data_IF_877260672132
#
_entry.id   IF_877260672132
#
_cell.length_a   1.000
_cell.length_b   1.000
_cell.length_c   1.000
_cell.angle_alpha   90.00
_cell.angle_beta   90.00
_cell.angle_gamma   90.00
#
_symmetry.space_group_name_H-M   'P 1'
#
loop_
_entity.id
_entity.type
_entity.pdbx_description
1 polymer ?
#
# COMPACT_ATOMS: atom_id res chain seq x y z
N UNK A 1 -60.48 21.70 3.15
CA UNK A 1 -59.93 22.74 4.29
C UNK A 1 -58.21 22.47 4.38
N UNK A 2 -57.82 23.03 3.35
CA UNK A 2 -56.27 23.30 4.40
C UNK A 2 -56.14 24.90 5.43
N UNK A 3 -55.45 25.35 5.92
CA UNK A 3 -53.63 25.20 5.80
C UNK A 3 -52.50 24.91 6.23
N UNK A 4 -51.34 24.11 6.20
CA UNK A 4 -49.95 24.45 6.54
C UNK A 4 -49.99 24.74 7.72
N UNK A 5 -48.80 24.25 8.24
CA UNK A 5 -47.92 25.03 9.24
C UNK A 5 -46.48 24.80 9.04
N UNK A 6 -45.96 25.47 8.34
CA UNK A 6 -44.56 25.51 7.63
C UNK A 6 -43.38 25.84 9.02
N UNK A 7 -42.08 24.80 9.06
CA UNK A 7 -41.32 24.88 10.19
C UNK A 7 -40.19 25.57 8.75
N UNK A 8 -40.08 26.87 8.87
CA UNK A 8 -38.72 27.01 8.73
C UNK A 8 -37.66 27.08 9.53
N UNK A 9 -36.52 26.55 9.00
CA UNK A 9 -34.96 26.19 9.66
C UNK A 9 -34.47 28.17 10.27
N UNK A 10 -34.47 28.43 11.35
CA UNK A 10 -33.75 29.51 11.86
C UNK A 10 -32.62 30.10 11.16
N UNK A 11 -32.19 31.14 11.29
CA UNK A 11 -30.80 31.75 10.48
C UNK A 11 -30.16 31.38 11.20
N UNK A 12 -28.55 31.41 10.50
CA UNK A 12 -27.48 30.81 11.25
C UNK A 12 -27.02 32.24 12.29
N UNK A 13 -27.22 33.05 11.78
CA UNK A 13 -26.97 34.50 12.75
C UNK A 13 -26.78 34.53 13.88
N UNK A 14 -27.59 34.42 14.72
CA UNK A 14 -27.70 34.25 16.13
C UNK A 14 -26.47 33.40 16.88
N UNK A 15 -26.20 31.92 16.19
CA UNK A 15 -25.29 31.51 16.67
C UNK A 15 -23.67 32.26 16.57
N UNK A 16 -23.45 32.64 15.99
CA UNK A 16 -22.20 33.57 15.19
C UNK A 16 -22.12 34.71 16.61
N UNK A 17 -23.25 35.20 16.83
CA UNK A 17 -23.17 36.31 17.93
C UNK A 17 -22.71 35.69 19.42
N UNK A 18 -23.08 34.71 19.72
CA UNK A 18 -22.56 33.70 21.03
C UNK A 18 -21.43 33.05 20.82
N UNK A 19 -20.38 33.18 19.75
CA UNK A 19 -19.36 32.62 19.60
C UNK A 19 -18.36 33.68 20.14
N UNK A 20 -18.55 34.96 19.68
CA UNK A 20 -17.71 35.88 19.54
C UNK A 20 -17.82 37.10 21.05
N UNK A 21 -18.92 36.51 22.02
CA UNK A 21 -18.22 37.02 23.66
C UNK A 21 -18.02 36.31 24.68
N UNK A 22 -17.30 35.65 24.31
CA UNK A 22 -16.60 34.55 25.39
C UNK A 22 -14.74 34.56 25.06
N UNK A 23 -14.88 35.87 25.42
CA UNK A 23 -13.07 36.14 25.22
C UNK A 23 -12.84 36.91 26.61
N UNK A 24 -12.41 36.30 27.58
CA UNK A 24 -11.54 36.51 28.89
C UNK A 24 -10.12 36.88 28.68
N UNK A 25 -10.20 37.93 29.04
CA UNK A 25 -8.51 38.39 29.17
C UNK A 25 -7.58 38.15 30.25
N UNK A 26 -6.53 37.84 30.66
CA UNK A 26 -5.71 37.12 31.65
C UNK A 26 -5.47 38.00 32.85
N UNK A 27 -5.80 37.18 33.49
CA UNK A 27 -5.33 37.39 34.86
C UNK A 27 -3.82 36.71 35.71
N UNK A 28 -2.88 37.36 36.26
CA UNK A 28 -2.12 36.95 36.85
C UNK A 28 -2.47 35.93 38.25
N UNK A 29 -1.72 35.69 38.59
CA UNK A 29 -0.68 35.20 39.96
C UNK A 29 -1.25 33.68 40.70
N UNK A 30 -0.40 32.80 41.37
CA UNK A 30 0.94 32.88 41.37
C UNK A 30 1.29 31.89 42.32
N UNK A 31 2.19 30.93 42.57
CA UNK A 31 3.28 30.13 43.24
C UNK A 31 3.08 28.80 43.37
N UNK A 32 4.02 29.04 42.91
CA UNK A 32 5.35 27.73 43.52
C UNK A 32 4.89 26.52 44.54
N UNK A 33 5.27 25.35 43.95
CA UNK A 33 5.65 24.35 44.61
C UNK A 33 6.64 23.42 43.59
N UNK A 34 7.63 23.03 44.40
CA UNK A 34 8.59 21.60 44.43
C UNK A 34 9.53 21.76 43.27
N UNK A 35 10.41 22.40 43.19
CA UNK A 35 12.31 21.66 42.84
C UNK A 35 12.36 19.93 44.03
N UNK A 36 12.14 19.43 43.03
CA UNK A 36 13.21 18.13 43.69
C UNK A 36 13.14 16.24 43.06
N UNK A 37 13.63 15.66 42.76
CA UNK A 37 13.76 14.93 42.36
C UNK A 37 14.03 14.29 41.07
N UNK A 38 15.57 14.32 40.74
CA UNK A 38 16.28 12.90 39.93
C UNK A 38 16.25 12.89 38.24
N UNK A 39 17.46 13.23 38.04
CA UNK A 39 18.47 12.73 37.11
C UNK A 39 19.38 11.92 38.15
N UNK A 40 18.80 10.16 37.78
CA UNK A 40 20.00 9.33 37.96
C UNK A 40 19.76 8.43 36.74
N UNK A 41 20.97 7.78 36.44
CA UNK A 41 21.21 6.69 35.76
C UNK A 41 21.39 6.44 33.84
N UNK A 42 22.26 6.79 33.56
CA UNK A 42 23.08 5.67 33.00
C UNK A 42 24.80 6.16 32.75
N UNK A 43 25.74 5.26 33.38
CA UNK A 43 27.17 5.65 33.39
C UNK A 43 27.57 3.91 32.73
N UNK A 44 28.09 3.98 31.85
CA UNK A 44 29.27 2.41 31.37
C UNK A 44 30.36 3.62 30.68
N UNK A 45 31.71 3.00 30.44
CA UNK A 45 32.65 2.34 31.44
C UNK A 45 33.62 2.87 30.73
N UNK A 46 34.96 3.03 31.68
CA UNK A 46 36.24 3.18 30.48
C UNK A 46 37.51 2.65 31.63
N UNK A 47 37.29 1.38 31.70
CA UNK A 47 39.09 1.10 31.83
C UNK A 47 40.01 -0.07 30.72
N UNK A 48 40.96 1.08 30.32
CA UNK A 48 41.71 -0.03 31.35
C UNK A 48 42.99 0.57 32.29
N UNK A 49 43.44 -0.18 33.28
CA UNK A 49 44.09 -1.38 33.22
C UNK A 49 45.86 -1.50 33.86
N UNK A 50 46.45 -1.11 34.70
CA UNK A 50 47.21 -1.06 35.16
C UNK A 50 48.01 -2.42 35.12
N UNK A 51 49.56 -2.28 34.97
CA UNK A 51 50.55 -2.99 35.25
C UNK A 51 51.81 -2.31 35.94
N UNK A 52 52.24 -1.72 36.62
CA UNK A 52 53.37 -2.35 37.07
C UNK A 52 54.98 -1.89 36.65
N UNK A 53 56.01 -1.28 37.63
CA UNK A 53 56.39 -1.53 38.56
C UNK A 53 57.64 -0.44 38.69
N UNK A 54 57.98 0.55 39.48
CA UNK A 54 58.96 0.91 40.16
C UNK A 54 60.35 2.08 39.84
N UNK A 55 60.66 3.18 40.56
CA UNK A 55 62.18 3.45 40.70
C UNK A 55 62.28 4.66 39.85
N UNK A 56 62.67 5.75 40.46
CA UNK A 56 62.91 6.73 41.76
C UNK A 56 62.92 8.01 41.39
N UNK A 57 61.70 8.95 42.07
CA UNK A 57 62.34 9.47 43.69
C UNK A 57 63.24 11.03 43.38
N UNK A 58 61.45 11.62 43.98
CA UNK A 58 61.58 13.06 44.09
C UNK A 58 62.47 14.51 43.70
N UNK A 59 61.90 14.93 43.26
CA UNK A 59 61.72 16.41 43.94
C UNK A 59 61.98 16.79 45.17
N UNK A 60 63.23 17.86 45.07
CA UNK A 60 63.10 18.89 46.08
C UNK A 60 63.93 20.44 45.81
N UNK A 61 63.38 21.21 45.81
CA UNK A 61 64.14 22.88 45.76
C UNK A 61 65.26 22.68 46.80
N UNK A 62 66.41 23.66 46.79
CA UNK A 62 66.59 24.47 48.10
C UNK A 62 66.94 25.86 47.44
N UNK A 63 66.26 26.81 48.40
CA UNK A 63 66.18 28.03 48.34
C UNK A 63 67.72 28.16 48.69
N UNK A 64 68.21 29.83 48.18
CA UNK A 64 69.97 29.93 48.53
C UNK A 64 70.01 30.04 49.92
N UNK A 65 71.82 30.01 49.88
CA UNK A 65 72.47 31.04 50.88
C UNK A 65 73.99 31.35 50.21
N UNK A 66 74.41 32.09 50.50
CA UNK A 66 75.50 32.44 49.84
C UNK A 66 76.41 31.95 50.70
N UNK A 67 77.95 32.38 50.71
CA UNK A 67 78.58 32.21 51.49
C UNK A 67 79.71 32.88 50.95
N UNK A 68 80.29 34.44 51.69
CA UNK A 68 82.13 34.81 50.95
C UNK A 68 83.07 34.84 51.68
N UNK A 69 83.64 34.10 50.99
CA UNK A 69 85.60 34.67 51.16
C UNK A 69 86.47 33.37 50.25
N UNK A 70 87.14 34.92 49.85
CA UNK A 70 88.69 34.80 49.57
C UNK A 70 89.72 32.87 49.07
N UNK A 71 90.22 32.85 48.04
CA UNK A 71 91.81 34.00 47.89
C UNK A 71 92.23 33.42 46.21
N UNK A 72 92.30 34.61 45.86
CA UNK A 72 93.92 34.15 45.10
C UNK A 72 93.59 33.72 43.30
N UNK A 73 93.97 35.01 42.36
CA UNK A 73 94.55 34.87 41.42
C UNK A 73 95.41 33.56 40.77
N UNK A 74 94.61 33.32 39.30
CA UNK A 74 95.75 32.23 38.65
C UNK A 74 95.46 33.05 36.80
N UNK A 75 95.32 34.21 36.44
CA UNK A 75 95.93 34.23 34.93
C UNK A 75 94.60 33.57 33.96
N UNK A 76 93.93 34.64 33.40
CA UNK A 76 93.10 34.22 31.79
C UNK A 76 93.42 34.20 31.04
N UNK A 77 93.57 33.35 29.87
CA UNK A 77 93.54 32.97 28.59
C UNK A 77 92.51 31.50 28.22
N UNK A 78 91.67 31.34 28.93
CA UNK A 78 90.19 30.56 28.38
C UNK A 78 88.96 31.14 28.15
N UNK A 79 88.95 32.16 28.18
CA UNK A 79 87.35 32.57 29.17
C UNK A 79 86.65 33.17 27.82
N UNK A 80 87.31 33.68 26.61
CA UNK A 80 86.93 34.24 25.46
C UNK A 80 86.36 32.97 24.70
N UNK A 81 86.64 32.11 24.42
CA UNK A 81 86.08 31.03 23.17
C UNK A 81 85.20 30.81 23.61
N UNK A 82 84.85 30.31 25.04
CA UNK A 82 83.92 29.88 25.30
C UNK A 82 82.36 31.25 25.54
N UNK A 83 82.94 31.79 26.17
CA UNK A 83 81.72 33.32 26.04
C UNK A 83 81.28 33.55 24.44
N UNK A 84 82.28 33.72 23.74
CA UNK A 84 81.83 33.49 22.30
C UNK A 84 80.48 32.66 21.68
N UNK A 85 81.33 31.34 22.36
CA UNK A 85 80.49 30.07 21.99
C UNK A 85 78.86 29.92 22.81
N UNK A 86 78.85 31.20 23.37
CA UNK A 86 77.35 30.99 24.09
C UNK A 86 76.63 32.30 23.71
N UNK A 87 77.33 33.33 23.37
CA UNK A 87 76.74 34.45 22.57
C UNK A 87 76.19 33.54 21.44
N UNK A 88 76.71 33.28 20.67
CA UNK A 88 76.38 32.52 19.42
C UNK A 88 74.85 31.41 19.58
N UNK A 89 75.34 31.10 20.81
CA UNK A 89 74.08 30.19 21.11
C UNK A 89 72.65 30.75 21.17
N UNK A 90 72.88 31.96 22.06
CA UNK A 90 71.35 32.98 22.34
C UNK A 90 71.06 33.71 20.95
N UNK A 91 71.78 33.48 20.12
CA UNK A 91 71.14 34.56 18.77
C UNK A 91 71.01 33.77 18.18
N UNK A 92 71.36 32.19 17.83
CA UNK A 92 70.78 31.05 17.04
C UNK A 92 69.33 31.05 17.70
N UNK A 93 69.22 30.95 19.37
CA UNK A 93 67.60 30.66 20.26
C UNK A 93 66.42 32.19 19.24
N UNK A 94 67.49 32.82 19.33
CA UNK A 94 66.70 34.51 19.18
C UNK A 94 66.39 34.44 18.27
N UNK A 95 67.30 33.50 16.89
CA UNK A 95 67.00 33.19 15.78
C UNK A 95 65.19 32.53 15.34
N UNK A 96 65.62 31.57 16.10
CA UNK A 96 64.55 30.36 16.00
C UNK A 96 63.27 30.60 16.57
N UNK A 97 63.12 31.37 17.77
CA UNK A 97 62.32 32.09 18.30
C UNK A 97 61.44 32.91 17.89
N UNK A 98 61.93 33.83 16.93
CA UNK A 98 61.42 34.34 15.91
C UNK A 98 60.61 33.68 14.98
N UNK A 99 61.20 33.15 14.24
CA UNK A 99 60.96 31.84 13.20
C UNK A 99 59.67 31.79 14.00
N UNK A 100 59.44 30.92 14.87
CA UNK A 100 58.38 30.15 15.56
C UNK A 100 57.55 30.83 15.69
N UNK A 101 57.56 32.32 16.15
CA UNK A 101 56.86 33.63 16.84
C UNK A 101 55.73 33.91 15.37
N UNK A 102 56.62 34.08 14.16
CA UNK A 102 56.08 34.31 13.01
C UNK A 102 55.26 33.47 12.11
N UNK A 103 55.80 31.72 12.74
CA UNK A 103 54.71 30.90 12.16
C UNK A 103 53.80 30.54 12.77
N UNK A 104 53.61 30.59 14.17
CA UNK A 104 52.73 30.52 14.91
C UNK A 104 51.14 31.93 14.57
N UNK A 105 52.09 32.95 14.31
CA UNK A 105 51.29 34.37 13.88
C UNK A 105 50.50 34.30 12.15
N UNK A 106 51.15 33.61 11.72
CA UNK A 106 50.64 32.76 10.40
C UNK A 106 49.12 31.97 10.91
N UNK A 107 49.63 30.66 11.53
CA UNK A 107 48.56 29.89 11.52
C UNK A 107 47.55 30.38 12.28
N UNK A 108 47.86 31.55 13.58
CA UNK A 108 46.73 31.70 14.07
C UNK A 108 45.61 33.05 12.77
N UNK A 109 46.39 33.28 12.16
CA UNK A 109 45.60 34.05 10.99
C UNK A 109 45.06 33.10 10.02
N UNK A 110 45.25 32.19 9.88
CA UNK A 110 44.55 30.84 8.92
C UNK A 110 43.72 30.36 10.29
N UNK A 111 43.74 30.05 10.89
CA UNK A 111 42.41 29.45 12.12
C UNK A 111 41.29 30.66 12.19
N UNK A 112 41.92 31.64 12.03
CA UNK A 112 40.68 32.91 12.52
C UNK A 112 40.42 33.13 11.08
N UNK A 113 40.70 32.43 9.58
CA UNK A 113 39.71 32.71 8.71
C UNK A 113 39.03 31.75 8.37
N UNK A 114 39.63 30.27 8.61
CA UNK A 114 38.57 29.02 8.86
C UNK A 114 37.44 29.09 9.74
N UNK A 115 37.86 29.81 10.97
CA UNK A 115 36.63 29.75 11.86
C UNK A 115 35.37 31.04 11.46
N UNK A 116 36.01 31.82 10.62
CA UNK A 116 35.16 32.94 9.74
C UNK A 116 34.20 32.24 9.12
N UNK A 117 34.75 31.65 8.02
CA UNK A 117 34.15 30.51 6.82
C UNK A 117 32.84 29.77 7.74
N UNK A 118 33.49 29.04 8.36
CA UNK A 118 32.42 28.42 9.41
C UNK A 118 31.63 28.39 10.16
N UNK A 119 31.93 29.81 10.40
CA UNK A 119 30.75 30.36 11.13
C UNK A 119 29.52 30.55 10.33
N UNK A 120 30.43 31.21 8.78
CA UNK A 120 29.11 31.52 7.79
C UNK A 120 28.52 30.77 7.39
N UNK A 121 29.16 28.85 7.07
CA UNK A 121 28.31 27.85 6.86
C UNK A 121 27.46 27.65 8.05
N UNK A 122 27.57 27.66 9.21
CA UNK A 122 26.75 27.62 9.97
C UNK A 122 25.36 28.18 9.76
N UNK A 123 25.56 29.62 9.56
CA UNK A 123 24.56 30.68 9.63
C UNK A 123 23.78 29.83 8.66
N UNK A 124 24.51 29.99 7.29
CA UNK A 124 23.50 29.49 6.33
C UNK A 124 22.66 28.54 6.30
N UNK A 125 23.72 27.40 7.15
CA UNK A 125 22.61 26.24 6.78
C UNK A 125 21.34 26.17 8.11
N UNK A 126 21.54 26.38 9.21
CA UNK A 126 20.63 26.95 9.86
C UNK A 126 19.66 27.98 9.42
N UNK A 127 19.73 28.51 8.26
CA UNK A 127 18.54 29.38 7.40
C UNK A 127 18.24 29.12 6.24
N UNK A 128 18.68 27.60 5.57
CA UNK A 128 18.14 27.06 4.92
C UNK A 128 17.32 26.18 5.78
N UNK A 129 17.70 25.32 6.43
CA UNK A 129 16.87 24.47 7.84
C UNK A 129 14.88 25.15 7.92
N UNK A 130 15.25 26.02 8.68
CA UNK A 130 14.97 27.04 8.96
C UNK A 130 13.46 27.31 8.03
N UNK A 131 13.98 27.63 6.39
CA UNK A 131 12.85 27.47 5.45
C UNK A 131 12.66 26.18 4.88
N UNK A 132 13.49 25.15 4.88
CA UNK A 132 12.50 23.96 4.68
C UNK A 132 11.46 23.65 6.15
N UNK A 133 11.79 23.63 7.46
CA UNK A 133 10.80 23.85 8.31
C UNK A 133 9.74 24.48 8.27
N UNK A 134 9.94 25.79 7.72
CA UNK A 134 8.75 26.33 7.38
C UNK A 134 7.65 26.11 6.31
N UNK A 135 8.84 26.00 5.02
CA UNK A 135 7.84 25.37 4.01
C UNK A 135 7.05 23.82 4.30
N UNK A 136 7.42 22.79 5.18
CA UNK A 136 6.90 21.80 5.26
C UNK A 136 5.58 21.86 6.24
N UNK A 137 5.85 22.93 7.04
CA UNK A 137 4.66 23.54 7.98
C UNK A 137 3.76 23.72 7.02
N UNK A 138 3.87 24.98 5.91
CA UNK A 138 2.56 25.69 5.10
C UNK A 138 2.18 24.41 4.30
N UNK A 139 2.78 23.53 3.69
CA UNK A 139 2.44 22.46 3.02
C UNK A 139 1.34 21.37 3.92
N UNK A 140 2.19 21.19 5.46
CA UNK A 140 1.26 20.48 5.98
C UNK A 140 -0.20 21.01 6.56
N UNK A 141 -0.31 22.51 6.67
CA UNK A 141 -1.59 23.22 6.78
C UNK A 141 -2.00 23.34 5.39
N UNK A 142 -1.66 23.42 3.84
CA UNK A 142 -2.59 23.51 3.22
C UNK A 142 -2.78 21.44 2.52
N UNK A 143 -2.37 20.79 3.34
CA UNK A 143 -2.96 19.44 3.00
C UNK A 143 -3.78 18.85 4.28
N UNK A 144 -4.31 19.45 5.67
CA UNK A 144 -4.97 19.43 6.14
C UNK A 144 -6.54 20.20 5.97
N UNK A 145 -6.05 21.13 5.08
CA UNK A 145 -7.33 22.53 4.86
C UNK A 145 -7.93 20.96 3.44
N UNK A 146 -7.52 21.11 2.65
CA UNK A 146 -7.34 20.60 1.10
C UNK A 146 -8.07 18.99 1.48
N UNK A 147 -7.88 18.11 2.80
CA UNK A 147 -8.65 17.23 3.97
C UNK A 147 -9.83 17.11 4.69
N UNK A 148 -9.81 18.86 5.38
CA UNK A 148 -10.80 18.94 5.66
C UNK A 148 -11.95 19.03 4.39
N UNK A 149 -12.06 19.88 3.51
CA UNK A 149 -12.97 20.69 2.05
C UNK A 149 -13.13 19.03 1.47
N UNK A 150 -12.15 18.01 1.42
CA UNK A 150 -12.53 16.61 0.82
C UNK A 150 -13.36 15.79 1.90
N UNK A 151 -13.46 16.20 3.59
CA UNK A 151 -14.18 15.55 3.96
C UNK A 151 -15.76 16.26 4.57
N UNK A 152 -16.13 17.51 4.58
CA UNK A 152 -17.24 17.72 4.17
C UNK A 152 -17.82 17.66 2.96
N UNK A 153 -16.71 17.55 1.54
CA UNK A 153 -18.02 16.98 0.45
C UNK A 153 -18.52 15.78 0.41
N UNK A 154 -17.70 15.04 1.42
CA UNK A 154 -17.52 13.22 1.34
C UNK A 154 -19.29 13.19 2.42
N UNK A 155 -19.12 14.05 3.36
CA UNK A 155 -20.27 14.25 4.29
C UNK A 155 -22.04 14.51 3.64
N UNK A 156 -21.42 15.82 2.57
CA UNK A 156 -22.37 16.29 1.96
C UNK A 156 -23.34 15.36 0.71
N UNK A 157 -22.15 14.59 0.31
CA UNK A 157 -22.63 13.45 -0.35
C UNK A 157 -23.47 12.23 -0.09
N UNK A 158 -22.91 11.97 1.53
CA UNK A 158 -23.55 10.48 2.03
C UNK A 158 -25.16 11.17 2.30
N UNK A 159 -25.15 12.34 2.93
CA UNK A 159 -26.30 12.96 3.29
C UNK A 159 -27.41 13.14 2.08
N UNK A 160 -26.94 13.42 1.34
CA UNK A 160 -27.56 13.31 -0.48
C UNK A 160 -28.17 11.75 -0.78
N UNK A 161 -26.84 10.83 -0.58
CA UNK A 161 -27.34 9.60 -0.78
C UNK A 161 -28.26 8.81 0.16
N UNK A 162 -28.21 9.46 1.07
CA UNK A 162 -29.01 8.89 2.58
C UNK A 162 -30.50 9.46 1.95
N UNK A 163 -30.47 10.62 1.87
CA UNK A 163 -31.84 10.86 1.58
C UNK A 163 -32.41 10.33 0.53
N UNK A 164 -32.31 10.22 -0.92
CA UNK A 164 -32.39 9.68 -1.73
C UNK A 164 -32.43 8.42 -1.77
N UNK A 165 -31.50 7.48 -1.07
CA UNK A 165 -32.29 5.95 -0.09
C UNK A 165 -33.57 5.93 0.48
N UNK A 166 -33.66 6.86 1.26
CA UNK A 166 -35.17 7.09 2.10
C UNK A 166 -35.96 7.54 1.16
N UNK A 167 -35.98 8.39 0.67
CA UNK A 167 -37.46 9.07 -0.14
C UNK A 167 -37.20 7.77 -1.59
N UNK A 168 -36.26 7.14 -2.07
CA UNK A 168 -36.51 6.03 -3.59
C UNK A 168 -37.32 4.86 -2.45
N UNK A 169 -35.96 4.61 -1.31
CA UNK A 169 -36.77 2.93 -0.66
C UNK A 169 -38.41 2.84 -0.58
N UNK A 170 -38.88 3.62 0.07
CA UNK A 170 -39.93 3.86 0.60
C UNK A 170 -41.31 3.70 -0.55
N UNK A 171 -41.27 4.35 -1.71
CA UNK A 171 -41.77 4.31 -2.90
C UNK A 171 -41.73 3.14 -3.77
N UNK A 172 -40.57 2.70 -3.94
CA UNK A 172 -40.20 1.51 -4.79
C UNK A 172 -40.75 -0.07 -4.10
N UNK A 173 -40.18 -0.02 -2.83
CA UNK A 173 -40.60 -1.20 -1.81
C UNK A 173 -42.15 -1.11 -2.03
N UNK A 174 -43.05 0.24 -1.78
CA UNK A 174 -44.49 0.06 -1.64
C UNK A 174 -45.22 -0.66 -2.86
N UNK A 175 -44.28 0.01 -3.94
CA UNK A 175 -44.82 -0.23 -5.33
C UNK A 175 -44.80 -1.70 -6.23
N UNK A 176 -43.79 -2.27 -5.17
CA UNK A 176 -42.89 -3.49 -5.49
C UNK A 176 -43.95 -4.72 -4.71
N UNK A 177 -44.69 -4.32 -3.53
CA UNK A 177 -45.40 -5.01 -2.78
C UNK A 177 -46.96 -5.26 -3.07
N UNK A 178 -47.41 -3.90 -3.71
CA UNK A 178 -48.50 -3.77 -4.68
C UNK A 178 -48.53 -4.80 -5.86
N UNK A 179 -47.36 -4.67 -6.92
CA UNK A 179 -47.33 -5.68 -7.85
C UNK A 179 -47.34 -6.95 -7.27
N UNK A 180 -46.55 -7.20 -6.13
CA UNK A 180 -46.37 -8.70 -5.99
C UNK A 180 -47.88 -9.39 -5.27
N UNK A 181 -48.39 -7.99 -4.60
CA UNK A 181 -50.00 -8.58 -3.88
C UNK A 181 -50.99 -8.64 -5.49
N UNK A 182 -51.00 -7.93 -6.49
CA UNK A 182 -51.81 -8.04 -7.63
C UNK A 182 -51.54 -9.19 -8.36
N UNK A 183 -50.51 -9.64 -8.61
CA UNK A 183 -49.78 -10.90 -9.20
C UNK A 183 -49.98 -12.29 -8.45
N UNK A 184 -50.30 -12.08 -7.12
CA UNK A 184 -51.02 -13.29 -6.20
C UNK A 184 -52.62 -13.24 -6.53
N UNK A 185 -53.31 -11.94 -6.58
CA UNK A 185 -55.09 -12.03 -7.13
C UNK A 185 -54.91 -12.48 -8.31
N UNK A 186 -54.17 -12.73 -9.29
CA UNK A 186 -54.12 -12.88 -10.99
C UNK A 186 -53.71 -14.19 -10.69
N UNK A 187 -53.26 -14.86 -10.05
CA UNK A 187 -52.89 -16.30 -10.43
C UNK A 187 -53.49 -16.88 -9.40
N UNK A 188 -53.98 -16.57 -8.27
CA UNK A 188 -55.81 -16.76 -7.68
C UNK A 188 -56.84 -17.16 -8.50
N UNK A 189 -57.03 -15.76 -9.68
CA UNK A 189 -58.08 -16.16 -9.96
C UNK A 189 -57.98 -16.65 -11.37
N UNK A 190 -56.72 -17.25 -11.99
CA UNK A 190 -56.71 -17.72 -13.34
C UNK A 190 -56.30 -18.99 -12.36
N UNK A 191 -56.07 -19.61 -11.28
CA UNK A 191 -56.17 -21.16 -11.05
C UNK A 191 -57.74 -21.58 -10.86
N UNK A 192 -58.68 -20.40 -10.37
CA UNK A 192 -60.12 -20.25 -10.36
C UNK A 192 -60.68 -20.85 -11.36
N UNK A 193 -60.41 -19.97 -12.55
CA UNK A 193 -61.20 -20.05 -13.61
C UNK A 193 -60.23 -21.61 -14.66
N UNK A 194 -59.62 -21.55 -14.29
CA UNK A 194 -58.79 -23.06 -14.83
C UNK A 194 -59.50 -24.16 -14.14
N UNK A 195 -59.58 -24.22 -13.17
CA UNK A 195 -60.35 -25.06 -11.87
C UNK A 195 -61.61 -25.42 -12.11
N UNK A 196 -62.33 -24.31 -12.50
CA UNK A 196 -63.88 -23.95 -13.61
C UNK A 196 -64.03 -24.64 -14.74
N UNK A 197 -62.98 -24.17 -15.40
CA UNK A 197 -62.89 -24.59 -16.94
C UNK A 197 -62.87 -26.53 -17.29
N UNK A 198 -61.88 -27.13 -15.74
CA UNK A 198 -61.81 -28.32 -15.88
C UNK A 198 -62.68 -29.14 -15.63
N UNK A 199 -63.31 -28.98 -14.58
CA UNK A 199 -65.11 -28.89 -14.12
C UNK A 199 -65.89 -29.26 -15.07
N UNK A 200 -66.07 -28.12 -16.24
CA UNK A 200 -66.69 -28.53 -17.40
C UNK A 200 -66.83 -29.29 -18.83
N UNK A 201 -65.26 -30.03 -18.46
CA UNK A 201 -64.52 -31.26 -19.25
C UNK A 201 -64.85 -32.38 -18.31
N UNK A 202 -66.39 -32.85 -19.07
CA UNK A 202 -66.42 -34.52 -19.03
C UNK A 202 -65.58 -35.23 -19.87
N UNK A 203 -65.30 -36.03 -19.03
CA UNK A 203 -63.54 -36.71 -19.70
C UNK A 203 -64.32 -38.20 -19.99
N UNK A 204 -64.33 -38.31 -21.42
CA UNK A 204 -64.92 -39.58 -21.66
C UNK A 204 -63.19 -40.37 -21.98
N UNK A 205 -62.93 -41.59 -21.22
CA UNK A 205 -61.42 -42.17 -21.90
C UNK A 205 -61.59 -42.73 -23.17
N UNK A 206 -60.66 -42.20 -24.34
CA UNK A 206 -60.04 -43.39 -25.65
C UNK A 206 -58.42 -43.17 -24.86
N UNK A 207 -57.61 -44.17 -24.16
CA UNK A 207 -56.41 -44.63 -24.40
C UNK A 207 -56.17 -44.74 -25.72
N UNK A 208 -55.46 -43.75 -26.44
CA UNK A 208 -54.55 -44.21 -27.47
C UNK A 208 -52.73 -44.18 -26.78
N UNK A 209 -52.29 -45.05 -26.84
CA UNK A 209 -50.58 -45.03 -27.03
C UNK A 209 -50.13 -44.29 -26.94
N UNK A 210 -49.31 -42.97 -27.74
CA UNK A 210 -48.95 -42.46 -28.21
C UNK A 210 -47.56 -42.87 -27.16
N UNK A 211 -46.46 -43.50 -28.43
CA UNK A 211 -44.87 -43.70 -28.49
C UNK A 211 -44.63 -42.64 -27.80
N UNK A 212 -43.44 -43.37 -27.01
CA UNK A 212 -42.77 -42.27 -26.27
C UNK A 212 -41.13 -42.31 -27.42
N UNK A 213 -41.05 -40.82 -27.95
CA UNK A 213 -40.12 -40.14 -28.46
C UNK A 213 -38.72 -41.59 -27.52
N UNK A 214 -38.19 -41.77 -28.54
CA UNK A 214 -36.12 -42.44 -27.73
C UNK A 214 -35.82 -41.45 -27.47
N UNK A 215 -35.89 -40.99 -26.17
CA UNK A 215 -34.31 -40.09 -25.55
C UNK A 215 -33.06 -41.39 -25.73
N UNK A 216 -32.49 -40.24 -26.94
CA UNK A 216 -31.42 -40.63 -27.46
C UNK A 216 -30.23 -40.87 -25.96
N UNK A 217 -30.02 -41.96 -25.44
CA UNK A 217 -28.81 -42.01 -23.97
C UNK A 217 -27.76 -41.00 -24.31
N UNK A 218 -28.02 -40.01 -23.67
CA UNK A 218 -26.81 -39.62 -23.08
C UNK A 218 -26.18 -40.37 -22.90
N UNK A 219 -25.03 -40.65 -23.43
CA UNK A 219 -24.06 -41.08 -23.11
C UNK A 219 -23.60 -40.03 -21.41
N UNK A 220 -23.34 -41.80 -20.23
CA UNK A 220 -23.01 -40.56 -18.86
C UNK A 220 -21.67 -39.78 -19.23
N UNK A 221 -21.57 -38.72 -19.53
CA UNK A 221 -20.18 -37.79 -19.32
C UNK A 221 -19.72 -38.19 -18.25
N UNK A 222 -18.43 -38.63 -18.39
CA UNK A 222 -17.41 -38.93 -17.13
C UNK A 222 -17.69 -37.82 -16.07
N UNK A 223 -17.76 -38.10 -14.65
CA UNK A 223 -17.64 -36.90 -14.07
C UNK A 223 -16.84 -36.16 -13.28
N UNK A 224 -17.05 -35.04 -14.03
CA UNK A 224 -15.30 -33.68 -14.50
C UNK A 224 -15.52 -33.48 -12.73
N UNK A 225 -14.46 -33.89 -12.46
CA UNK A 225 -13.90 -33.46 -11.05
C UNK A 225 -14.59 -32.37 -10.85
N UNK A 226 -14.71 -32.21 -9.94
CA UNK A 226 -15.90 -30.52 -9.57
C UNK A 226 -14.34 -29.42 -8.95
N UNK A 227 -13.30 -29.58 -9.05
CA UNK A 227 -11.84 -29.36 -8.22
C UNK A 227 -11.18 -29.20 -10.00
N UNK A 228 -10.54 -28.32 -10.33
CA UNK A 228 -9.58 -28.91 -11.28
C UNK A 228 -8.14 -29.26 -10.71
N UNK A 229 -7.67 -30.13 -11.39
CA UNK A 229 -6.10 -30.16 -10.87
C UNK A 229 -5.16 -30.66 -11.72
N UNK A 230 -4.49 -29.34 -12.08
CA UNK A 230 -3.44 -29.31 -13.18
C UNK A 230 -2.49 -29.79 -12.92
N UNK A 231 -1.58 -30.41 -11.52
CA UNK A 231 -0.27 -31.11 -11.04
C UNK A 231 -0.58 -32.46 -11.09
N UNK A 232 -1.41 -33.00 -10.86
CA UNK A 232 -1.42 -34.71 -10.79
C UNK A 232 -1.45 -35.47 -12.31
N UNK A 233 -0.79 -36.32 -12.41
CA UNK A 233 -0.11 -37.79 -13.30
C UNK A 233 -1.94 -38.04 -14.26
N UNK A 234 -3.18 -38.02 -13.79
CA UNK A 234 -3.96 -37.84 -14.07
C UNK A 234 -4.47 -37.11 -15.21
N UNK A 235 -4.26 -35.98 -15.56
CA UNK A 235 -4.06 -34.91 -16.54
C UNK A 235 -3.17 -34.43 -17.14
N UNK A 236 -2.39 -35.60 -17.48
CA UNK A 236 -1.59 -35.06 -18.91
C UNK A 236 -1.71 -34.78 -20.28
N UNK A 237 -3.15 -34.83 -20.32
CA UNK A 237 -3.56 -34.16 -21.33
C UNK A 237 -4.24 -32.94 -21.32
N UNK A 238 -5.11 -32.55 -20.49
CA UNK A 238 -5.03 -31.29 -20.19
C UNK A 238 -3.77 -30.93 -19.52
N UNK A 239 -2.81 -30.74 -19.33
CA UNK A 239 -1.70 -30.28 -19.25
C UNK A 239 -0.74 -29.97 -20.77
N UNK A 240 -1.33 -31.25 -21.40
CA UNK A 240 -0.41 -30.91 -23.03
C UNK A 240 -1.62 -29.84 -23.69
N UNK A 241 -2.89 -29.93 -23.74
CA UNK A 241 -2.97 -28.62 -23.82
C UNK A 241 -3.16 -27.18 -23.97
N UNK A 242 -2.98 -27.10 -22.02
CA UNK A 242 -2.48 -26.10 -21.26
C UNK A 242 -1.33 -25.28 -22.67
N UNK A 243 -0.18 -26.23 -22.53
CA UNK A 243 0.67 -25.63 -23.03
C UNK A 243 0.83 -26.16 -24.32
N UNK A 244 0.04 -26.46 -25.04
CA UNK A 244 -0.08 -25.83 -26.97
C UNK A 244 -0.86 -24.67 -27.18
N UNK A 245 -1.81 -24.21 -25.87
CA UNK A 245 -2.41 -22.80 -25.85
C UNK A 245 -1.25 -21.67 -25.50
N UNK A 246 -0.58 -22.13 -24.70
CA UNK A 246 0.47 -21.25 -24.25
C UNK A 246 1.73 -20.78 -25.75
N UNK A 247 1.96 -21.85 -26.02
CA UNK A 247 2.63 -21.55 -27.00
C UNK A 247 1.97 -20.80 -28.69
N UNK A 248 0.52 -21.33 -28.80
CA UNK A 248 0.13 -20.47 -29.68
C UNK A 248 0.10 -19.11 -29.43
N UNK A 249 -0.45 -18.85 -28.12
CA UNK A 249 -0.47 -17.07 -28.03
C UNK A 249 0.73 -16.53 -28.08
N UNK A 250 2.05 -17.13 -27.82
CA UNK A 250 3.09 -16.68 -27.99
C UNK A 250 3.48 -17.00 -29.80
N UNK A 251 3.34 -17.62 -30.27
CA UNK A 251 3.85 -17.99 -31.88
C UNK A 251 2.86 -17.53 -33.07
N UNK A 252 1.66 -17.97 -32.75
CA UNK A 252 0.43 -17.07 -33.18
C UNK A 252 -0.55 -16.62 -32.71
N UNK A 253 -0.17 -14.86 -32.33
CA UNK A 253 -1.54 -14.02 -31.43
C UNK A 253 -2.73 -13.76 -32.55
N UNK A 254 -3.80 -13.93 -32.15
CA UNK A 254 -4.90 -14.62 -32.98
C UNK A 254 -5.60 -12.83 -32.08
N UNK A 255 -5.29 -11.63 -32.89
CA UNK A 255 -5.73 -10.46 -32.66
C UNK A 255 -6.97 -10.16 -32.46
N UNK A 256 -7.62 -10.86 -33.48
CA UNK A 256 -9.23 -10.95 -33.76
C UNK A 256 -10.07 -12.11 -33.38
N UNK A 257 -9.38 -13.00 -32.81
CA UNK A 257 -10.29 -14.36 -32.17
C UNK A 257 -11.39 -13.86 -31.70
N UNK A 258 -12.38 -15.32 -31.52
CA UNK A 258 -13.64 -14.82 -30.83
C UNK A 258 -13.72 -14.16 -29.45
N UNK A 259 -14.52 -14.44 -29.14
CA UNK A 259 -15.11 -13.83 -27.31
C UNK A 259 -14.27 -14.77 -26.36
N UNK A 260 -13.45 -14.32 -25.77
CA UNK A 260 -12.75 -15.08 -24.83
C UNK A 260 -11.21 -15.51 -25.03
N UNK A 261 -10.88 -15.28 -25.98
CA UNK A 261 -9.76 -15.59 -26.77
C UNK A 261 -8.79 -14.42 -26.68
N UNK A 262 -7.52 -14.77 -26.28
CA UNK A 262 -6.72 -13.84 -26.17
C UNK A 262 -6.07 -13.32 -27.56
N UNK A 263 -6.51 -11.94 -27.63
CA UNK A 263 -5.98 -10.85 -28.83
C UNK A 263 -5.25 -10.10 -28.91
N UNK A 264 -4.15 -10.09 -27.77
CA UNK A 264 -2.92 -9.60 -27.61
C UNK A 264 -1.35 -10.51 -27.60
N UNK A 265 -0.30 -9.69 -28.07
CA UNK A 265 0.85 -10.22 -28.24
C UNK A 265 1.02 -10.58 -26.62
N UNK A 266 1.60 -11.93 -26.72
CA UNK A 266 2.20 -12.72 -25.68
C UNK A 266 3.36 -12.99 -25.30
N UNK A 267 4.34 -12.64 -24.64
CA UNK A 267 5.79 -12.38 -24.42
C UNK A 267 6.03 -13.62 -23.91
N UNK A 268 7.48 -14.26 -23.90
CA UNK A 268 7.54 -15.47 -22.99
C UNK A 268 8.45 -15.16 -21.66
N UNK A 269 7.90 -14.14 -21.05
CA UNK A 269 8.20 -13.73 -19.61
C UNK A 269 6.69 -13.99 -18.92
N UNK A 270 5.57 -13.85 -20.21
CA UNK A 270 4.16 -13.69 -19.07
C UNK A 270 3.97 -15.75 -19.44
N UNK A 271 4.38 -16.29 -20.94
CA UNK A 271 4.22 -17.75 -20.87
C UNK A 271 4.43 -18.37 -19.69
N UNK A 272 6.18 -18.05 -19.24
CA UNK A 272 6.52 -18.49 -17.97
C UNK A 272 5.93 -18.61 -16.70
N UNK A 273 5.06 -16.92 -16.83
CA UNK A 273 3.96 -16.89 -15.37
C UNK A 273 3.06 -17.60 -15.39
N UNK A 274 2.23 -17.61 -16.48
CA UNK A 274 1.41 -18.44 -16.49
C UNK A 274 1.33 -20.03 -16.48
N UNK A 275 2.22 -20.52 -17.13
CA UNK A 275 2.71 -21.97 -17.29
C UNK A 275 3.58 -22.20 -15.91
N UNK A 276 3.52 -21.10 -14.67
CA UNK A 276 4.23 -21.48 -13.06
C UNK A 276 2.53 -21.53 -12.20
N UNK A 277 2.19 -21.22 -12.79
CA UNK A 277 0.63 -20.81 -12.26
C UNK A 277 0.14 -22.23 -12.21
N UNK A 278 -0.32 -22.55 -13.61
CA UNK A 278 -0.98 -23.85 -13.73
C UNK A 278 -0.42 -24.79 -13.27
N UNK A 279 1.07 -25.21 -13.35
CA UNK A 279 1.86 -26.42 -13.25
C UNK A 279 2.21 -26.37 -12.30
N UNK A 280 3.11 -25.43 -11.38
CA UNK A 280 4.15 -25.22 -10.61
C UNK A 280 2.74 -24.91 -9.09
N UNK A 281 2.22 -23.96 -9.44
CA UNK A 281 1.30 -24.29 -7.87
C UNK A 281 0.07 -24.46 -8.42
N UNK A 282 -0.20 -25.41 -9.09
CA UNK A 282 -1.96 -26.06 -9.31
C UNK A 282 -2.80 -25.02 -9.43
N UNK A 283 -3.36 -23.69 -10.06
CA UNK A 283 -3.60 -22.88 -10.26
C UNK A 283 -4.40 -22.15 -9.13
N UNK A 284 -3.71 -22.32 -7.74
CA UNK A 284 -3.81 -21.43 -6.57
C UNK A 284 -2.52 -20.80 -6.79
N UNK A 285 -2.13 -19.87 -6.54
CA UNK A 285 -1.06 -18.55 -5.82
C UNK A 285 -0.96 -17.86 -6.57
N UNK A 286 -0.10 -16.44 -6.02
CA UNK A 286 0.14 -15.44 -5.92
C UNK A 286 1.54 -15.39 -7.01
N UNK A 287 1.21 -13.89 -8.07
CA UNK A 287 2.62 -13.80 -9.55
C UNK A 287 2.78 -12.71 -8.73
N UNK A 288 4.42 -12.47 -8.45
CA UNK A 288 4.75 -11.28 -8.48
C UNK A 288 4.23 -10.29 -9.44
N UNK A 289 3.81 -9.08 -9.06
CA UNK A 289 3.34 -7.86 -10.08
C UNK A 289 4.57 -7.85 -10.85
N UNK A 290 4.18 -7.57 -12.95
CA UNK A 290 5.25 -7.10 -13.57
C UNK A 290 5.59 -5.48 -13.36
N UNK A 291 5.33 -4.68 -12.60
CA UNK A 291 4.95 -3.34 -12.32
C UNK A 291 4.19 -2.71 -12.75
N UNK A 292 3.78 -3.28 -14.00
CA UNK A 292 2.30 -2.42 -15.11
C UNK A 292 0.93 -3.82 -15.11
N UNK A 293 -0.31 -3.11 -14.49
CA UNK A 293 -1.52 -3.39 -14.46
C UNK A 293 -1.60 -3.80 -15.54
N UNK A 294 -1.30 -3.60 -16.64
CA UNK A 294 -1.70 -3.69 -18.11
C UNK A 294 -1.05 -5.71 -18.44
N UNK A 295 0.29 -5.79 -17.80
CA UNK A 295 1.17 -6.73 -18.00
C UNK A 295 0.04 -7.43 -16.99
N UNK A 296 -0.48 -7.47 -15.92
CA UNK A 296 -1.15 -8.24 -14.99
C UNK A 296 -2.57 -8.61 -15.50
N UNK A 297 -2.95 -7.53 -16.06
CA UNK A 297 -4.34 -7.84 -16.59
C UNK A 297 -4.23 -8.96 -18.23
N UNK A 298 -3.21 -9.02 -18.46
CA UNK A 298 -2.87 -9.50 -19.48
C UNK A 298 -2.35 -11.13 -19.32
N UNK A 299 -1.57 -11.13 -18.39
CA UNK A 299 -1.22 -12.68 -17.31
C UNK A 299 -2.45 -13.46 -17.56
N UNK A 300 -3.36 -12.41 -16.44
CA UNK A 300 -4.97 -13.12 -15.91
C UNK A 300 -5.83 -13.66 -17.24
N UNK A 301 -5.76 -12.59 -18.30
CA UNK A 301 -6.47 -12.68 -19.14
C UNK A 301 -6.30 -13.62 -20.09
N UNK A 302 -4.57 -14.28 -20.37
CA UNK A 302 -4.32 -15.82 -20.66
C UNK A 302 -4.73 -17.12 -19.99
N UNK A 303 -4.78 -16.67 -18.89
CA UNK A 303 -4.98 -17.42 -17.98
C UNK A 303 -6.80 -17.82 -17.64
N UNK A 304 -7.63 -16.86 -18.19
CA UNK A 304 -8.96 -16.86 -18.24
C UNK A 304 -8.92 -17.67 -19.25
N UNK A 305 -8.43 -17.03 -20.69
CA UNK A 305 -9.11 -17.92 -21.62
C UNK A 305 -8.35 -19.06 -21.94
N UNK A 306 -7.64 -19.48 -21.71
CA UNK A 306 -7.13 -21.34 -21.41
C UNK A 306 -8.14 -21.82 -20.24
N UNK A 307 -8.74 -21.31 -19.49
CA UNK A 307 -9.16 -22.04 -18.68
C UNK A 307 -10.95 -22.08 -18.98
N UNK A 308 -11.42 -21.03 -19.90
CA UNK A 308 -12.45 -20.67 -20.67
C UNK A 308 -12.34 -21.91 -22.15
N UNK A 309 -11.26 -22.34 -22.56
CA UNK A 309 -11.26 -23.46 -23.39
C UNK A 309 -11.45 -24.75 -23.22
N UNK A 310 -10.95 -24.63 -21.56
CA UNK A 310 -11.04 -25.96 -21.26
C UNK A 310 -12.45 -26.44 -20.09
N UNK A 311 -13.12 -25.68 -19.90
CA UNK A 311 -13.79 -25.81 -19.20
C UNK A 311 -15.15 -24.76 -19.68
N UNK A 312 -15.20 -24.12 -20.91
CA UNK A 312 -16.04 -23.49 -21.30
C UNK A 312 -16.80 -22.62 -20.25
N UNK A 313 -18.09 -22.21 -20.67
CA UNK A 313 -19.37 -21.29 -19.55
C UNK A 313 -19.31 -21.66 -18.60
N UNK A 314 -18.69 -22.88 -18.03
CA UNK A 314 -18.68 -22.69 -16.66
C UNK A 314 -18.10 -21.91 -15.54
N UNK A 315 -16.98 -21.75 -16.85
CA UNK A 315 -15.95 -20.37 -15.82
C UNK A 315 -16.56 -19.52 -15.57
N UNK A 316 -16.43 -18.75 -14.32
CA UNK A 316 -16.84 -17.30 -13.70
C UNK A 316 -15.48 -16.94 -13.10
N UNK A 317 -15.28 -15.40 -13.90
CA UNK A 317 -14.32 -14.70 -13.62
C UNK A 317 -14.49 -13.40 -12.26
N UNK A 318 -13.97 -14.07 -11.18
CA UNK A 318 -13.91 -12.76 -10.39
C UNK A 318 -12.76 -12.06 -9.72
N UNK A 319 -13.46 -10.72 -10.35
CA UNK A 319 -11.90 -9.63 -10.39
C UNK A 319 -12.30 -8.86 -8.79
N UNK A 320 -11.37 -8.70 -7.55
CA UNK A 320 -10.89 -8.20 -6.95
C UNK A 320 -10.63 -7.01 -6.54
N UNK A 321 -10.10 -5.74 -6.71
CA UNK A 321 -9.73 -3.88 -6.53
C UNK A 321 -10.16 -3.69 -5.48
N UNK A 322 -9.67 -2.60 -4.89
CA UNK A 322 -9.65 -1.97 -4.35
C UNK A 322 -10.44 -0.33 -4.12
N UNK A 323 -10.24 -0.06 -5.38
CA UNK A 323 -10.92 0.97 -5.99
C UNK A 323 -11.94 0.83 -7.50
N UNK A 324 -12.92 2.05 -7.68
CA UNK A 324 -13.64 1.44 -9.07
C UNK A 324 -12.62 2.58 -9.70
N UNK A 325 -11.89 2.77 -10.03
CA UNK A 325 -10.68 3.10 -11.10
C UNK A 325 -10.18 2.08 -11.28
N UNK A 326 -9.51 1.37 -10.29
CA UNK A 326 -8.93 -0.36 -10.52
C UNK A 326 -10.09 -0.98 -11.70
N UNK A 327 -10.91 -1.45 -10.86
CA UNK A 327 -12.00 -2.15 -11.25
C UNK A 327 -12.05 -1.76 -12.88
N UNK A 328 -12.74 -0.01 -13.12
CA UNK A 328 -12.94 0.35 -14.51
C UNK A 328 -11.75 0.16 -15.62
N UNK A 329 -10.29 -0.01 -14.90
CA UNK A 329 -9.43 -0.84 -15.58
C UNK A 329 -9.13 -2.08 -15.81
N UNK A 330 -9.49 -2.73 -14.70
CA UNK A 330 -9.84 -4.24 -15.30
C UNK A 330 -11.23 -4.52 -16.59
N UNK A 331 -11.73 -4.36 -16.27
CA UNK A 331 -12.75 -3.82 -17.17
C UNK A 331 -12.14 -3.92 -18.54
N UNK A 332 -11.77 -2.19 -18.82
CA UNK A 332 -10.93 -2.50 -20.41
C UNK A 332 -10.23 -3.21 -20.65
N UNK A 333 -8.89 -3.52 -19.75
CA UNK A 333 -8.14 -4.93 -19.99
C UNK A 333 -8.51 -6.05 -20.45
N UNK A 334 -9.53 -6.59 -19.70
CA UNK A 334 -10.32 -7.77 -19.97
C UNK A 334 -11.17 -7.33 -21.33
N UNK A 335 -11.92 -6.41 -21.50
CA UNK A 335 -12.63 -6.59 -23.03
C UNK A 335 -11.55 -5.98 -24.21
N UNK A 336 -10.71 -5.77 -24.12
CA UNK A 336 -9.41 -5.39 -24.49
C UNK A 336 -8.45 -6.53 -25.27
N UNK A 337 -8.29 -7.46 -23.95
CA UNK A 337 -7.38 -9.04 -24.34
C UNK A 337 -8.42 -10.19 -24.40
N UNK A 338 -9.48 -10.55 -24.00
CA UNK A 338 -10.61 -11.40 -24.33
C UNK A 338 -11.62 -11.13 -25.34
N UNK A 339 -12.27 -9.81 -25.90
CA UNK A 339 -12.41 -9.35 -26.78
C UNK A 339 -14.19 -9.38 -26.11
N UNK A 340 -14.13 -9.26 -25.16
CA UNK A 340 -15.56 -9.40 -24.88
C UNK A 340 -16.01 -8.39 -24.61
N UNK A 341 -17.51 -7.73 -24.75
CA UNK A 341 -18.20 -6.92 -24.45
C UNK A 341 -18.72 -6.21 -23.18
N UNK A 342 -19.64 -4.95 -23.23
CA UNK A 342 -20.37 -5.01 -21.74
C UNK A 342 -21.38 -6.00 -21.45
N UNK A 343 -21.83 -6.77 -22.10
CA UNK A 343 -22.85 -8.10 -22.04
C UNK A 343 -22.23 -9.17 -21.46
N UNK A 344 -21.29 -9.19 -21.34
CA UNK A 344 -20.14 -10.37 -20.67
C UNK A 344 -19.99 -10.15 -19.37
N UNK A 345 -20.04 -8.94 -18.80
CA UNK A 345 -19.99 -8.10 -17.49
C UNK A 345 -21.12 -7.98 -16.45
N UNK A 346 -21.53 -8.88 -15.35
CA UNK A 346 -22.87 -8.47 -14.15
C UNK A 346 -23.07 -10.19 -14.05
N UNK A 347 -23.83 -10.04 -12.68
CA UNK A 347 -23.83 -11.05 -11.87
C UNK A 347 -23.57 -12.47 -12.07
N UNK A 348 -24.48 -12.90 -13.18
CA UNK A 348 -24.76 -13.91 -13.72
C UNK A 348 -23.89 -14.55 -14.92
N UNK A 349 -23.18 -13.45 -15.51
CA UNK A 349 -22.58 -13.45 -16.91
C UNK A 349 -21.09 -14.30 -16.23
N UNK A 350 -20.21 -13.76 -17.72
CA UNK A 350 -18.95 -15.12 -17.27
C UNK A 350 -17.85 -13.74 -16.64
N UNK A 351 -17.91 -12.68 -16.72
CA UNK A 351 -17.35 -11.67 -15.49
C UNK A 351 -18.03 -11.00 -14.30
N UNK A 352 -17.18 -10.95 -13.45
CA UNK A 352 -18.06 -9.82 -11.83
C UNK A 352 -16.61 -9.13 -11.86
N UNK A 353 -16.94 -8.14 -11.18
CA UNK A 353 -16.23 -7.01 -10.34
C UNK A 353 -16.73 -6.81 -8.98
N UNK A 354 -15.19 -6.87 -8.16
CA UNK A 354 -15.99 -6.68 -6.62
C UNK A 354 -15.12 -5.46 -5.41
N UNK A 355 -15.41 -4.96 -5.33
CA UNK A 355 -14.67 -3.91 -3.88
C UNK A 355 -14.46 -4.69 -2.83
N UNK A 356 -15.00 -5.07 -2.41
CA UNK A 356 -15.22 -6.12 -1.30
C UNK A 356 -14.91 -7.59 -1.19
N UNK A 357 -13.68 -8.35 -0.42
CA UNK A 357 -13.67 -9.55 -0.21
C UNK A 357 -14.98 -10.31 -0.06
N UNK A 358 -15.37 -9.94 0.97
CA UNK A 358 -16.46 -10.70 2.10
C UNK A 358 -17.87 -10.89 0.42
N UNK A 359 -18.57 -10.14 -0.30
CA UNK A 359 -19.09 -10.24 -1.38
C UNK A 359 -18.55 -11.05 -2.35
N UNK A 360 -17.81 -11.30 -2.85
CA UNK A 360 -16.90 -11.95 -3.83
C UNK A 360 -17.10 -13.11 -3.10
N UNK A 361 -17.18 -13.89 -1.92
CA UNK A 361 -16.57 -15.01 -1.39
C UNK A 361 -18.16 -15.35 -1.48
N UNK A 362 -19.11 -15.11 -0.62
CA UNK A 362 -20.31 -15.61 -1.06
C UNK A 362 -20.99 -15.47 -2.07
N UNK A 363 -20.57 -14.60 -3.72
CA UNK A 363 -20.69 -15.02 -4.79
C UNK A 363 -19.58 -16.25 -5.23
N UNK A 364 -18.99 -16.66 -4.88
CA UNK A 364 -18.22 -17.42 -5.29
C UNK A 364 -18.99 -19.13 -4.34
N UNK A 365 -18.89 -18.89 -3.51
CA UNK A 365 -19.75 -20.01 -3.03
C UNK A 365 -20.78 -20.02 -3.20
N UNK A 366 -21.57 -19.56 -4.24
CA UNK A 366 -22.89 -19.45 -4.97
C UNK A 366 -22.75 -19.93 -6.15
N UNK A 367 -21.54 -19.84 -6.72
CA UNK A 367 -21.22 -20.55 -8.23
C UNK A 367 -20.56 -21.87 -7.92
N UNK A 368 -19.74 -21.84 -6.83
CA UNK A 368 -19.77 -23.32 -6.80
C UNK A 368 -20.81 -24.61 -6.06
N UNK A 369 -21.58 -23.82 -5.53
CA UNK A 369 -23.25 -24.75 -5.12
C UNK A 369 -23.70 -25.08 -6.90
N UNK A 370 -23.82 -23.83 -7.26
CA UNK A 370 -24.46 -23.84 -9.02
C UNK A 370 -23.84 -24.72 -9.56
N UNK A 371 -22.99 -25.68 -9.48
CA UNK A 371 -21.53 -26.54 -10.21
C UNK A 371 -20.53 -25.97 -11.43
N UNK A 372 -20.56 -23.95 -11.08
CA UNK A 372 -19.81 -23.65 -11.74
C UNK A 372 -18.67 -23.21 -11.36
N UNK A 373 -17.79 -23.15 -12.11
CA UNK A 373 -15.86 -23.22 -11.87
C UNK A 373 -16.08 -20.87 -11.54
N UNK A 374 -15.61 -20.98 -10.43
CA UNK A 374 -15.12 -19.34 -9.98
C UNK A 374 -13.77 -19.44 -10.08
N UNK A 375 -13.01 -18.40 -10.96
CA UNK A 375 -11.65 -18.28 -10.56
C UNK A 375 -11.39 -16.94 -10.26
N UNK A 376 -11.01 -16.91 -8.85
CA UNK A 376 -10.62 -15.53 -8.59
C UNK A 376 -9.19 -14.55 -8.50
N UNK A 377 -9.74 -13.76 -9.46
CA UNK A 377 -8.51 -12.67 -9.35
C UNK A 377 -8.55 -11.92 -8.59
N UNK A 378 -7.16 -11.54 -7.96
CA UNK A 378 -6.88 -10.45 -6.76
C UNK A 378 -5.87 -9.74 -7.37
N UNK A 379 -6.13 -8.40 -7.39
CA UNK A 379 -5.48 -7.16 -8.08
C UNK A 379 -4.00 -6.84 -6.99
N UNK A 380 -3.34 -6.42 -7.35
CA UNK A 380 -2.02 -5.91 -6.81
C UNK A 380 -2.19 -4.82 -6.01
N UNK A 381 -3.62 -3.82 -5.85
CA UNK A 381 -4.06 -3.05 -4.78
C UNK A 381 -3.59 -3.76 -3.67
N UNK A 382 -4.61 -5.34 -3.82
CA UNK A 382 -4.95 -5.70 -2.17
C UNK A 382 -4.14 -6.10 -1.62
N UNK A 383 -3.94 -5.41 -0.26
CA UNK A 383 -3.12 -5.37 0.61
C UNK A 383 -3.57 -6.87 2.01
N UNK A 384 -4.15 -7.09 1.79
CA UNK A 384 -4.86 -8.08 2.64
C UNK A 384 -5.90 -9.22 2.03
N UNK A 385 -5.65 -10.23 2.50
CA UNK A 385 -6.35 -10.88 1.64
C UNK A 385 -7.42 -12.12 2.85
N UNK A 386 -8.27 -11.83 2.58
CA UNK A 386 -9.51 -13.00 3.26
C UNK A 386 -9.18 -14.11 3.37
N UNK A 387 -8.80 -14.52 4.59
CA UNK A 387 -8.69 -16.39 4.31
C UNK A 387 -10.07 -17.19 3.89
N UNK A 388 -11.14 -16.70 3.64
CA UNK A 388 -12.21 -17.28 3.33
C UNK A 388 -12.17 -17.03 1.85
N UNK A 389 -11.50 -16.74 1.11
CA UNK A 389 -11.06 -16.45 -0.39
C UNK A 389 -10.30 -17.77 -0.63
N UNK A 390 -9.09 -17.88 -0.23
CA UNK A 390 -8.23 -19.02 -0.31
C UNK A 390 -9.01 -20.67 0.10
N UNK A 391 -10.25 -20.80 0.47
CA UNK A 391 -10.82 -22.08 0.60
C UNK A 391 -11.53 -21.84 -1.15
N UNK A 392 -11.43 -21.50 -1.90
CA UNK A 392 -11.76 -21.76 -3.31
C UNK A 392 -10.75 -22.13 -4.32
N UNK A 393 -11.04 -23.56 -5.35
CA UNK A 393 -10.15 -24.24 -5.68
C UNK A 393 -9.38 -23.12 -7.12
N UNK A 394 -9.56 -22.48 -7.76
CA UNK A 394 -8.51 -21.35 -8.14
C UNK A 394 -9.01 -20.17 -7.98
N UNK A 395 -7.74 -19.54 -7.19
CA UNK A 395 -7.35 -18.23 -7.55
C UNK A 395 -5.97 -17.44 -7.98
N UNK A 396 -5.89 -16.48 -8.39
CA UNK A 396 -4.53 -15.89 -8.75
C UNK A 396 -4.68 -14.61 -8.30
N UNK A 397 -3.44 -14.01 -7.43
CA UNK A 397 -3.38 -13.10 -6.71
C UNK A 397 -1.80 -12.30 -7.51
N UNK A 398 -1.66 -11.33 -7.13
CA UNK A 398 -0.77 -10.30 -8.02
C UNK A 398 0.04 -9.70 -6.83
N UNK A 399 0.80 -10.42 -6.51
CA UNK A 399 1.56 -9.41 -5.13
C UNK A 399 2.30 -8.24 -5.51
N UNK A 400 2.29 -7.16 -5.16
CA UNK A 400 3.32 -6.22 -4.90
C UNK A 400 4.65 -6.27 -4.98
N UNK A 401 5.59 -5.31 -5.63
CA UNK A 401 7.05 -5.61 -5.22
C UNK A 401 7.51 -5.00 -4.05
N UNK A 402 7.89 -5.45 -2.87
CA UNK A 402 7.94 -5.68 -1.90
C UNK A 402 9.30 -4.07 -1.75
N UNK A 403 9.99 -4.00 -2.87
CA UNK A 403 10.72 -2.53 -3.04
C UNK A 403 9.95 -1.48 -3.25
N UNK A 404 9.18 -1.25 -3.82
CA UNK A 404 8.18 -0.26 -4.20
C UNK A 404 6.94 -0.20 -3.24
N UNK A 405 7.27 -0.94 -2.28
CA UNK A 405 6.40 -0.74 -0.56
C UNK A 405 6.79 -0.29 -0.18
N UNK A 406 8.17 -0.04 -0.27
CA UNK A 406 9.11 0.69 0.97
C UNK A 406 9.35 1.92 0.40
N UNK A 407 8.76 2.64 -0.81
CA UNK A 407 8.80 4.11 -1.24
C UNK A 407 7.26 4.61 -0.99
N UNK A 408 6.44 4.06 -0.23
CA UNK A 408 5.25 4.36 0.17
C UNK A 408 5.21 4.48 1.58
N UNK A 409 5.91 3.52 2.39
CA UNK A 409 6.48 4.11 3.60
C UNK A 409 7.53 5.15 3.92
N UNK A 410 8.14 5.70 3.25
CA UNK A 410 8.97 6.51 3.27
C UNK A 410 8.32 8.40 2.86
N UNK A 411 7.36 8.55 2.27
CA UNK A 411 5.90 9.40 2.22
C UNK A 411 5.22 9.87 3.32
N UNK A 412 5.24 9.17 4.77
CA UNK A 412 4.63 9.76 5.40
C UNK A 412 5.14 10.12 6.59
#
# INVERSE_FOLDING_TARGET
MNPDASQTPEPIDEWLEQIQQENPKPENSSVESVLETEMQALSVDTKPGDTNTELADSTNEPVAEVPLATDTTALGLETESQNNSLYAQAEQRLAQLQQTEAGLKAEIATLQATYSTLQTQLNETQTALGRIVQDSLTQLEQRKQALQISIEQLERRQERIRNEMRTTFAGTSQDLAIRVQGFKDYLTGSLQDLAAAAEQLQLVPEVREREKPTVKETQPSETQPITPQFAQQQFQDTTKQVRRLIDQYRNKPDYYGAAWQLRRTFEPVHAERVSNWFFGQGGRGALRTMGSRLQNTLIASAVISILHKLYGDRVRTLVLANTPERLGEWRRGLQDCLGIGRPDFGPDRGVVLFEAADALAQKAERLVKANQLPIIIIDDSEEQISLGLLQFPLWLAFAPDPKAMKNYDDDF
#
